data_IF_518653745089
#
_entry.id   IF_518653745089
#
_cell.length_a   1.000
_cell.length_b   1.000
_cell.length_c   1.000
_cell.angle_alpha   90.00
_cell.angle_beta   90.00
_cell.angle_gamma   90.00
#
_symmetry.space_group_name_H-M   'P 1'
#
loop_
_entity.id
_entity.type
_entity.pdbx_description
1 polymer ?
#
# COMPACT_ATOMS: atom_id res chain seq x y z
N UNK A 1 16.05 9.54 -13.69
CA UNK A 1 15.57 8.96 -12.73
C UNK A 1 14.00 8.71 -12.85
N UNK A 2 13.90 7.20 -12.61
CA UNK A 2 13.21 6.07 -12.18
C UNK A 2 12.00 6.42 -11.58
N UNK A 3 10.80 6.28 -12.08
CA UNK A 3 9.58 6.86 -11.47
C UNK A 3 8.74 5.50 -10.57
N UNK A 4 8.61 5.62 -9.45
CA UNK A 4 7.54 4.51 -8.73
C UNK A 4 6.74 5.08 -7.97
N UNK A 5 5.21 4.77 -8.17
CA UNK A 5 4.36 4.58 -7.60
C UNK A 5 3.65 6.47 -7.34
N UNK A 6 2.85 6.82 -7.07
CA UNK A 6 2.54 8.16 -6.77
C UNK A 6 0.47 8.15 -5.86
N UNK A 7 0.68 9.18 -5.51
CA UNK A 7 -0.19 9.03 -4.39
C UNK A 7 -0.60 10.69 -4.62
N UNK A 8 -2.28 11.18 -4.22
CA UNK A 8 -2.54 12.65 -4.51
C UNK A 8 -3.12 12.91 -2.76
N UNK A 9 -2.88 14.42 -3.28
CA UNK A 9 -3.60 15.07 -1.36
C UNK A 9 -4.78 16.07 -2.19
N UNK A 10 -5.48 16.49 -1.44
CA UNK A 10 -5.92 17.92 -1.72
C UNK A 10 -6.52 18.12 -0.65
N UNK A 11 -5.64 19.81 -0.60
CA UNK A 11 -6.11 20.57 1.18
C UNK A 11 -7.07 21.02 1.30
N UNK A 12 -7.97 20.31 2.12
CA UNK A 12 -9.96 20.52 2.70
C UNK A 12 -10.22 21.86 2.80
N UNK A 13 -9.11 22.67 3.16
CA UNK A 13 -9.53 24.32 3.41
C UNK A 13 -9.20 25.12 2.17
N UNK A 14 -8.19 25.07 1.41
CA UNK A 14 -7.89 25.74 0.07
C UNK A 14 -8.56 25.13 -1.08
N UNK A 15 -8.48 23.60 -1.23
CA UNK A 15 -9.02 22.63 -2.26
C UNK A 15 -7.32 22.84 -3.18
N UNK A 16 -6.23 23.11 -2.79
CA UNK A 16 -4.79 22.73 -3.70
C UNK A 16 -4.71 21.22 -3.32
N UNK A 17 -4.25 20.89 -4.89
CA UNK A 17 -4.44 19.53 -5.20
C UNK A 17 -2.66 19.39 -5.41
N UNK A 18 -2.23 18.12 -4.30
CA UNK A 18 -0.66 17.89 -4.87
C UNK A 18 -1.05 16.81 -5.19
N UNK A 19 0.07 16.03 -6.47
CA UNK A 19 -0.04 15.09 -6.65
C UNK A 19 1.86 14.39 -5.97
N UNK A 20 1.83 13.61 -5.39
CA UNK A 20 3.41 12.95 -4.49
C UNK A 20 3.46 12.35 -5.39
N UNK A 21 4.41 12.00 -5.75
CA UNK A 21 5.36 11.15 -6.55
C UNK A 21 6.75 10.58 -6.65
N UNK A 22 6.57 9.20 -6.05
CA UNK A 22 7.91 8.50 -6.02
C UNK A 22 8.85 8.51 -7.14
N UNK A 23 9.88 8.77 -6.28
CA UNK A 23 11.58 8.42 -7.17
C UNK A 23 12.69 7.55 -6.81
N UNK A 24 13.55 7.10 -7.65
CA UNK A 24 14.75 6.27 -7.44
C UNK A 24 15.32 7.14 -6.30
N UNK A 25 15.40 8.46 -6.32
CA UNK A 25 16.16 9.67 -5.20
C UNK A 25 15.71 10.38 -3.89
N UNK A 26 14.17 10.07 -4.20
CA UNK A 26 13.55 10.47 -3.30
C UNK A 26 11.80 11.06 -3.64
N UNK A 27 11.40 11.58 -3.38
CA UNK A 27 10.15 11.81 -3.64
C UNK A 27 9.77 13.23 -3.89
N UNK A 28 8.82 13.90 -4.81
CA UNK A 28 8.47 14.99 -5.69
C UNK A 28 6.88 15.43 -5.15
N UNK A 29 6.26 16.87 -4.78
CA UNK A 29 5.42 17.11 -4.29
C UNK A 29 5.14 17.83 -5.80
N UNK A 30 4.00 17.97 -6.55
CA UNK A 30 3.66 18.89 -8.04
C UNK A 30 2.31 18.89 -7.34
N UNK A 31 2.61 20.71 -7.50
CA UNK A 31 0.76 21.47 -7.44
C UNK A 31 0.38 20.99 -8.42
N UNK A 32 -0.97 20.01 -8.63
CA UNK A 32 -1.59 20.10 -9.79
C UNK A 32 -3.18 20.54 -10.22
N UNK A 33 -3.29 21.55 -8.89
CA UNK A 33 -4.63 22.51 -8.90
C UNK A 33 -5.26 22.83 -9.92
N UNK A 34 -4.18 23.76 -11.38
CA UNK A 34 -4.08 23.71 -12.66
C UNK A 34 -3.68 22.54 -13.40
N UNK A 35 -4.21 21.54 -14.19
CA UNK A 35 -3.40 20.40 -14.75
C UNK A 35 -2.87 20.73 -16.01
N UNK A 36 -2.95 22.05 -16.74
CA UNK A 36 -2.90 22.91 -17.72
C UNK A 36 -1.17 23.16 -16.82
N UNK A 37 -1.11 24.10 -16.24
CA UNK A 37 0.29 24.17 -15.26
C UNK A 37 0.86 23.69 -14.43
N UNK A 38 1.21 22.94 -14.21
CA UNK A 38 1.60 22.05 -12.78
C UNK A 38 2.84 22.49 -12.70
N UNK A 39 2.59 22.71 -11.42
CA UNK A 39 4.13 23.36 -10.56
C UNK A 39 4.73 21.69 -9.53
N UNK A 40 6.27 21.81 -10.22
CA UNK A 40 6.96 20.76 -9.28
C UNK A 40 7.42 22.02 -7.93
N UNK A 41 7.61 21.90 -6.97
CA UNK A 41 7.40 22.50 -5.89
C UNK A 41 8.60 21.87 -4.67
N UNK A 42 8.18 20.49 -4.24
CA UNK A 42 8.91 20.58 -3.50
C UNK A 42 9.70 18.89 -3.45
N UNK A 43 10.99 18.81 -3.64
CA UNK A 43 11.49 17.10 -3.26
C UNK A 43 12.19 16.71 -1.66
N UNK A 44 11.85 15.80 -1.44
CA UNK A 44 12.46 15.05 -0.25
C UNK A 44 13.21 13.77 -0.87
N UNK A 45 14.45 14.20 -0.27
CA UNK A 45 15.33 13.50 -0.56
C UNK A 45 14.95 12.16 0.08
N UNK A 46 15.99 11.02 -0.59
CA UNK A 46 15.73 9.57 0.42
C UNK A 46 16.38 9.47 1.22
N UNK A 47 16.16 8.90 2.39
CA UNK A 47 17.32 8.74 3.84
C UNK A 47 18.16 8.34 4.00
N UNK A 48 18.60 7.14 2.34
CA UNK A 48 19.56 6.40 2.66
C UNK A 48 19.96 6.53 0.88
N UNK A 49 20.40 5.12 0.30
CA UNK A 49 20.54 4.87 -0.84
C UNK A 49 19.61 5.06 -1.69
N UNK A 50 19.40 4.97 -3.21
CA UNK A 50 18.06 5.36 -4.40
C UNK A 50 18.00 3.87 -4.22
N UNK A 51 16.59 3.71 -4.68
CA UNK A 51 16.12 2.20 -4.57
C UNK A 51 15.06 2.22 -6.14
N UNK A 52 14.65 2.05 -6.84
CA UNK A 52 13.92 1.55 -8.07
C UNK A 52 11.96 1.86 -6.92
N UNK A 53 12.30 1.20 -6.03
CA UNK A 53 10.73 0.93 -5.43
C UNK A 53 10.08 1.61 -4.15
N UNK A 54 9.47 2.79 -4.20
CA UNK A 54 8.97 3.52 -3.45
C UNK A 54 7.51 3.53 -3.36
N UNK A 55 6.93 3.66 -2.16
CA UNK A 55 5.46 3.33 -2.14
C UNK A 55 4.88 4.28 -1.26
N UNK A 56 3.87 5.71 -1.26
CA UNK A 56 3.38 6.14 -0.72
C UNK A 56 1.72 6.28 -0.65
N UNK A 57 1.05 6.69 0.82
CA UNK A 57 -0.02 6.68 1.02
C UNK A 57 -0.25 8.22 1.83
N UNK A 58 -1.52 8.88 1.75
CA UNK A 58 -1.73 9.61 2.53
C UNK A 58 -2.32 9.76 3.87
N UNK A 59 -2.53 9.77 4.89
CA UNK A 59 -3.38 9.79 6.07
C UNK A 59 -3.84 11.23 7.03
N UNK A 60 -4.71 11.74 7.39
CA UNK A 60 -4.89 12.67 8.13
C UNK A 60 -3.18 13.46 8.11
N UNK A 61 -3.47 14.13 6.93
CA UNK A 61 -2.82 15.58 6.13
C UNK A 61 -1.25 15.06 6.48
N UNK A 62 -0.96 13.88 5.87
CA UNK A 62 0.50 13.85 6.61
C UNK A 62 0.67 12.47 5.00
N UNK A 63 1.84 12.64 4.65
CA UNK A 63 2.33 11.73 3.35
C UNK A 63 3.52 10.87 4.31
N UNK A 64 2.74 9.27 4.09
CA UNK A 64 4.02 7.96 4.45
C UNK A 64 4.56 7.59 3.39
N UNK A 65 5.79 7.76 3.44
CA UNK A 65 6.89 7.11 2.30
C UNK A 65 7.77 6.20 2.80
N UNK A 66 7.54 4.92 2.29
CA UNK A 66 8.65 3.72 2.27
C UNK A 66 9.30 3.47 1.19
N UNK A 67 10.62 2.95 1.35
CA UNK A 67 11.36 2.12 0.11
C UNK A 67 11.95 1.09 0.43
N UNK A 68 12.38 0.25 -0.83
CA UNK A 68 12.81 -0.92 -0.51
C UNK A 68 14.74 -0.48 0.15
N UNK A 69 14.96 0.36 -0.29
CA UNK A 69 16.58 0.89 0.14
C UNK A 69 16.54 0.47 1.45
N UNK A 70 17.86 -0.27 1.87
CA UNK A 70 18.49 -0.85 3.13
C UNK A 70 18.68 0.71 4.35
N UNK A 71 17.65 0.08 5.06
CA UNK A 71 17.84 1.72 6.29
C UNK A 71 17.23 2.90 6.48
N UNK A 72 16.25 2.82 5.12
CA UNK A 72 15.32 3.57 4.53
C UNK A 72 14.34 4.00 5.46
N UNK A 73 13.46 2.81 6.36
CA UNK A 73 12.37 3.08 7.30
C UNK A 73 11.38 4.05 6.63
N UNK A 74 10.48 4.88 7.55
CA UNK A 74 9.33 5.46 6.69
C UNK A 74 9.53 6.91 7.48
N UNK A 75 9.33 7.86 6.07
CA UNK A 75 9.55 9.19 5.98
C UNK A 75 8.01 9.69 6.15
N UNK A 76 7.83 10.62 7.04
CA UNK A 76 6.30 11.29 7.56
C UNK A 76 6.65 12.60 7.01
N UNK A 77 5.72 13.44 5.97
CA UNK A 77 5.62 14.62 5.53
C UNK A 77 4.35 14.98 6.16
N UNK A 78 4.07 16.16 6.85
CA UNK A 78 3.05 17.33 7.09
C UNK A 78 2.71 18.01 5.99
N UNK A 79 1.61 17.79 5.34
CA UNK A 79 1.23 18.04 4.06
C UNK A 79 0.96 19.59 3.59
N UNK A 80 0.26 19.85 4.89
CA UNK A 80 0.09 21.52 5.27
C UNK A 80 0.94 22.15 5.20
N UNK A 81 2.16 21.71 6.14
CA UNK A 81 3.34 22.64 6.01
C UNK A 81 3.92 23.13 4.67
N UNK A 82 3.80 22.17 3.59
CA UNK A 82 4.11 22.32 1.95
C UNK A 82 3.41 23.56 1.52
N UNK A 83 2.18 23.95 1.76
CA UNK A 83 1.70 24.81 1.18
C UNK A 83 1.88 26.40 1.15
N UNK A 84 2.55 26.68 2.39
CA UNK A 84 3.42 28.16 2.22
C UNK A 84 4.49 28.24 1.34
N UNK A 85 5.17 26.91 1.06
CA UNK A 85 6.43 26.86 0.05
C UNK A 85 6.29 28.12 -1.13
N UNK A 86 6.96 28.42 -2.04
CA UNK A 86 7.05 28.91 -3.18
C UNK A 86 6.64 27.72 -4.65
N UNK A 87 5.80 28.69 -5.56
CA UNK A 87 6.18 27.19 -6.29
C UNK A 87 6.65 28.08 -7.30
N UNK A 88 6.96 28.85 -7.77
CA UNK A 88 8.20 29.27 -8.74
C UNK A 88 9.67 28.62 -8.76
N UNK A 89 10.01 27.71 -7.79
CA UNK A 89 11.03 26.47 -7.57
C UNK A 89 10.71 25.80 -6.84
N UNK A 90 11.87 24.50 -6.91
CA UNK A 90 12.09 23.58 -5.90
C UNK A 90 12.59 23.61 -5.17
N UNK A 91 11.51 23.55 -3.64
CA UNK A 91 12.34 23.86 -2.43
C UNK A 91 12.88 22.20 -1.84
N UNK A 92 13.87 22.38 -1.51
CA UNK A 92 14.35 20.90 -0.73
C UNK A 92 13.71 20.78 0.83
N UNK A 93 13.18 19.73 1.13
CA UNK A 93 12.49 19.36 2.24
C UNK A 93 12.86 18.50 3.64
N UNK A 94 13.01 18.42 4.42
CA UNK A 94 13.31 17.38 5.20
C UNK A 94 11.89 16.31 6.02
N UNK A 95 11.61 15.40 6.17
CA UNK A 95 10.50 14.05 6.94
C UNK A 95 9.90 15.52 7.90
N UNK A 96 9.12 15.87 8.13
CA UNK A 96 8.46 16.10 9.45
C UNK A 96 8.50 15.23 10.78
N UNK A 97 8.77 13.87 10.54
CA UNK A 97 9.38 13.01 11.24
C UNK A 97 9.53 11.77 11.00
N UNK A 98 10.55 10.56 11.22
CA UNK A 98 10.92 9.36 11.02
C UNK A 98 10.69 8.31 11.74
N UNK A 99 9.49 6.93 11.15
CA UNK A 99 10.09 5.61 11.84
C UNK A 99 11.05 5.34 11.15
N UNK A 100 11.73 4.29 12.46
CA UNK A 100 13.05 3.36 12.17
C UNK A 100 12.74 1.97 12.26
N UNK A 101 11.47 1.91 12.88
CA UNK A 101 11.16 0.21 13.54
C UNK A 101 11.47 -0.79 12.44
N UNK A 102 11.31 -0.85 11.05
CA UNK A 102 12.01 -1.26 10.30
C UNK A 102 12.93 -0.86 9.24
N UNK A 103 13.99 -1.78 8.51
CA UNK A 103 14.95 -0.74 7.66
C UNK A 103 14.70 -0.63 6.42
N UNK A 104 13.80 -1.58 5.77
CA UNK A 104 13.01 -1.25 4.59
C UNK A 104 11.74 -1.75 4.14
N UNK A 105 10.69 -1.48 3.48
CA UNK A 105 9.68 -1.32 3.15
C UNK A 105 9.52 -2.01 1.78
N UNK A 106 8.68 -2.79 0.73
CA UNK A 106 8.06 -2.94 -0.37
C UNK A 106 6.86 -1.95 -0.20
N UNK A 107 6.06 -2.05 0.19
CA UNK A 107 5.10 -1.31 0.44
C UNK A 107 4.10 -0.80 1.56
N UNK A 108 3.63 0.10 1.61
CA UNK A 108 2.82 1.06 3.27
C UNK A 108 1.28 1.00 2.80
N UNK A 109 0.05 0.34 3.50
CA UNK A 109 -1.10 0.42 2.77
C UNK A 109 -2.04 1.29 4.53
N UNK A 110 -2.75 2.00 4.30
CA UNK A 110 -3.13 2.69 5.40
C UNK A 110 -4.96 1.94 5.70
N UNK A 111 -5.35 1.45 6.59
CA UNK A 111 -6.76 1.65 6.70
C UNK A 111 -7.18 2.52 7.60
N UNK A 112 -7.93 4.00 6.36
CA UNK A 112 -7.96 5.00 7.08
C UNK A 112 -9.41 4.96 7.72
N UNK A 113 -10.11 3.79 8.12
CA UNK A 113 -11.92 3.94 8.78
C UNK A 113 -10.84 3.83 9.73
N UNK A 114 -9.77 3.02 10.27
CA UNK A 114 -9.31 2.26 11.33
C UNK A 114 -8.22 3.28 12.06
N UNK A 115 -7.46 4.14 11.19
CA UNK A 115 -5.79 4.70 11.65
C UNK A 115 -4.74 3.94 11.84
N UNK A 116 -4.98 2.49 10.83
CA UNK A 116 -3.69 1.98 11.24
C UNK A 116 -3.13 1.45 9.87
N UNK A 117 -1.73 1.67 9.74
CA UNK A 117 -0.53 1.55 8.75
C UNK A 117 -0.22 0.22 8.76
N UNK A 118 0.22 -0.71 7.75
CA UNK A 118 0.68 -2.09 7.03
C UNK A 118 1.89 -2.01 6.61
N UNK A 119 2.90 -2.03 6.95
CA UNK A 119 4.03 -1.83 5.97
C UNK A 119 4.58 -3.08 5.64
N UNK A 120 4.45 -3.68 4.70
CA UNK A 120 5.25 -4.74 3.95
C UNK A 120 6.10 -5.07 3.47
N UNK A 121 6.63 -6.07 3.32
CA UNK A 121 8.07 -7.07 2.52
C UNK A 121 9.07 -5.81 3.11
N UNK A 122 8.83 -5.64 4.62
CA UNK A 122 9.81 -5.33 5.65
C UNK A 122 11.08 -6.25 5.52
N UNK A 123 11.89 -5.82 6.46
CA UNK A 123 13.21 -6.02 6.60
C UNK A 123 12.71 -6.84 8.09
N UNK A 124 11.66 -6.86 9.18
CA UNK A 124 10.93 -7.33 9.89
C UNK A 124 9.97 -8.45 10.02
N UNK A 125 9.61 -9.04 10.38
CA UNK A 125 8.18 -9.92 10.28
C UNK A 125 8.38 -10.68 9.37
N UNK A 126 9.78 -11.38 8.92
CA UNK A 126 9.41 -12.43 7.55
C UNK A 126 9.61 -11.48 6.21
N UNK A 127 9.03 -10.35 6.01
CA UNK A 127 8.12 -9.61 5.29
C UNK A 127 6.51 -9.27 5.18
N UNK A 128 6.05 -10.09 6.50
CA UNK A 128 4.76 -10.08 6.35
C UNK A 128 4.41 -8.69 6.87
N UNK A 129 3.26 -8.71 8.34
CA UNK A 129 2.41 -7.08 8.22
C UNK A 129 3.24 -6.66 9.38
N UNK A 130 3.96 -5.26 9.13
CA UNK A 130 4.53 -4.97 10.54
C UNK A 130 3.64 -3.50 10.94
N UNK A 131 2.59 -3.71 12.19
CA UNK A 131 0.96 -2.87 11.93
C UNK A 131 1.61 -1.84 12.89
N UNK A 132 1.24 -0.68 12.38
CA UNK A 132 1.40 0.93 13.58
C UNK A 132 0.50 1.85 13.77
N UNK A 133 0.25 1.79 14.28
CA UNK A 133 -1.11 3.23 15.32
C UNK A 133 -0.56 4.64 14.15
N UNK A 134 -1.64 4.98 14.01
CA UNK A 134 -1.67 6.52 13.43
C UNK A 134 -2.16 7.42 14.32
N UNK A 135 -2.62 7.09 15.04
CA UNK A 135 -3.42 8.35 16.40
C UNK A 135 -2.48 8.99 16.46
N UNK A 136 -1.23 9.57 16.36
CA UNK A 136 -0.10 10.40 16.33
C UNK A 136 0.34 9.92 14.96
N UNK A 137 0.15 10.79 13.83
CA UNK A 137 0.41 10.75 12.51
C UNK A 137 2.13 10.81 12.54
N UNK A 138 2.59 11.60 13.33
CA UNK A 138 3.89 11.88 13.44
C UNK A 138 5.08 11.32 14.38
N UNK A 139 3.89 10.09 15.15
CA UNK A 139 4.57 9.07 16.34
C UNK A 139 4.16 7.98 15.65
N UNK A 140 4.39 7.44 14.94
CA UNK A 140 3.94 5.65 14.56
C UNK A 140 4.11 4.98 15.50
N UNK A 141 3.15 3.93 16.06
CA UNK A 141 3.74 2.82 17.37
C UNK A 141 3.46 1.89 16.62
N UNK A 142 4.23 1.12 17.01
CA UNK A 142 4.12 -0.69 16.50
C UNK A 142 3.24 -0.84 17.23
N UNK A 143 2.07 -1.64 16.96
CA UNK A 143 0.79 -2.36 17.68
C UNK A 143 1.03 -3.85 17.46
N UNK A 144 1.25 -4.44 16.37
CA UNK A 144 1.05 -5.40 15.22
C UNK A 144 1.75 -6.20 14.96
N UNK A 145 1.87 -7.31 14.75
CA UNK A 145 2.62 -8.22 13.54
C UNK A 145 1.84 -9.45 13.26
N UNK A 146 2.43 -9.97 11.68
CA UNK A 146 1.95 -11.11 11.46
C UNK A 146 3.20 -11.55 10.24
N UNK A 147 3.70 -12.83 10.95
CA UNK A 147 5.08 -13.50 10.29
C UNK A 147 4.96 -14.64 9.36
N UNK A 148 4.02 -15.21 9.90
CA UNK A 148 3.91 -16.60 8.67
C UNK A 148 3.54 -16.52 7.29
N UNK A 149 3.56 -15.23 6.54
CA UNK A 149 3.73 -15.30 5.30
C UNK A 149 4.58 -13.77 5.25
N UNK A 150 5.92 -13.52 3.99
CA UNK A 150 5.74 -12.78 3.05
C UNK A 150 4.71 -11.97 2.04
N UNK A 151 4.63 -10.99 2.87
CA UNK A 151 2.89 -10.42 1.80
C UNK A 151 4.28 -9.10 1.05
N UNK A 152 3.40 -8.76 -0.62
CA UNK A 152 4.01 -8.17 -1.35
C UNK A 152 2.95 -7.19 -1.53
N UNK A 153 2.07 -6.91 -1.46
CA UNK A 153 0.90 -6.43 -1.14
C UNK A 153 -0.33 -6.46 -0.43
N UNK A 154 -1.09 -5.44 0.27
CA UNK A 154 -2.46 -6.02 1.08
C UNK A 154 -3.69 -4.78 1.04
N UNK A 155 -4.56 -5.45 1.29
CA UNK A 155 -5.84 -4.69 1.69
C UNK A 155 -6.60 -4.70 2.89
N UNK A 156 -6.57 -3.84 3.72
CA UNK A 156 -6.84 -4.05 4.87
C UNK A 156 -8.35 -3.45 4.93
N UNK A 157 -9.49 -3.54 5.77
CA UNK A 157 -10.64 -3.21 5.35
C UNK A 157 -11.21 -3.73 6.50
N UNK A 158 -12.44 -2.71 7.48
CA UNK A 158 -13.65 -2.92 7.77
C UNK A 158 -14.57 -3.81 7.63
N UNK A 159 -14.45 -5.19 7.67
CA UNK A 159 -15.48 -5.92 6.73
C UNK A 159 -16.90 -6.32 6.92
N UNK A 160 -17.69 -5.97 5.93
CA UNK A 160 -19.19 -5.48 6.25
C UNK A 160 -19.59 -6.70 4.88
N UNK A 161 -19.22 -7.33 4.46
CA UNK A 161 -19.34 -8.80 3.29
C UNK A 161 -20.91 -9.78 4.05
N UNK A 162 -20.78 -10.34 3.43
CA UNK A 162 -21.89 -11.70 3.93
C UNK A 162 -21.79 -12.65 5.34
N UNK A 163 -20.70 -12.56 5.46
CA UNK A 163 -19.81 -13.83 6.23
C UNK A 163 -19.85 -12.63 7.80
N UNK A 164 -21.33 -12.96 8.79
CA UNK A 164 -21.39 -12.44 9.85
C UNK A 164 -20.37 -12.75 10.57
N UNK A 165 -19.92 -13.51 11.10
CA UNK A 165 -18.69 -13.79 11.93
C UNK A 165 -17.61 -13.00 12.18
N UNK A 166 -17.40 -12.36 10.82
CA UNK A 166 -16.54 -10.82 10.53
C UNK A 166 -17.17 -9.76 10.54
N UNK A 167 -18.48 -9.60 10.28
CA UNK A 167 -18.83 -8.43 10.09
C UNK A 167 -18.26 -7.24 11.40
N UNK A 168 -17.86 -6.10 10.89
CA UNK A 168 -17.43 -4.91 12.23
C UNK A 168 -15.85 -5.41 12.15
N UNK A 169 -15.14 -6.22 11.82
CA UNK A 169 -13.61 -6.82 12.60
C UNK A 169 -12.74 -6.16 11.17
N UNK A 170 -11.43 -5.88 11.64
CA UNK A 170 -10.43 -5.86 11.12
C UNK A 170 -9.81 -6.54 9.93
N UNK A 171 -9.75 -7.10 8.94
CA UNK A 171 -9.53 -8.00 7.62
C UNK A 171 -8.52 -7.49 7.03
N UNK A 172 -7.09 -8.15 6.94
CA UNK A 172 -6.34 -8.41 5.74
C UNK A 172 -6.68 -9.17 4.81
N UNK A 173 -6.73 -8.87 3.52
CA UNK A 173 -6.39 -9.50 2.46
C UNK A 173 -4.71 -9.30 2.03
N UNK A 174 -4.08 -10.35 2.29
CA UNK A 174 -2.71 -10.26 1.90
C UNK A 174 -2.44 -11.29 0.23
N UNK A 175 -1.73 -10.16 -0.32
CA UNK A 175 -1.13 -11.24 -1.43
C UNK A 175 0.36 -10.95 -1.50
N UNK A 176 0.64 -12.54 -1.75
CA UNK A 176 1.98 -13.18 -0.82
C UNK A 176 2.92 -13.36 -2.04
N UNK A 177 2.75 -12.80 -3.14
CA UNK A 177 3.78 -13.33 -3.85
C UNK A 177 3.59 -14.86 -4.54
N UNK A 178 4.82 -15.38 -4.20
CA UNK A 178 4.86 -17.00 -4.39
C UNK A 178 3.75 -17.90 -4.16
N UNK A 179 3.54 -17.14 -2.64
CA UNK A 179 2.93 -17.82 -1.47
C UNK A 179 0.85 -17.75 -1.65
N UNK A 180 0.27 -17.21 -2.72
CA UNK A 180 -0.49 -16.83 -3.20
C UNK A 180 -1.43 -15.82 -2.29
N UNK A 181 -2.47 -16.10 -1.53
CA UNK A 181 -3.59 -15.14 -0.80
C UNK A 181 -3.74 -15.57 0.18
N UNK A 182 -3.59 -14.88 1.46
CA UNK A 182 -3.85 -14.84 3.04
C UNK A 182 -4.97 -13.93 3.28
N UNK A 183 -6.01 -14.50 3.78
CA UNK A 183 -7.23 -13.43 4.72
C UNK A 183 -6.67 -13.54 6.00
N UNK A 184 -6.10 -12.82 6.68
CA UNK A 184 -5.79 -12.37 7.85
C UNK A 184 -6.27 -11.70 8.71
N UNK A 185 -7.31 -12.24 9.89
CA UNK A 185 -7.95 -11.46 10.84
C UNK A 185 -6.46 -10.85 11.76
N UNK A 186 -7.22 -9.46 11.65
CA UNK A 186 -6.36 -8.43 12.23
C UNK A 186 -7.19 -7.37 13.07
N UNK A 187 -8.33 -7.58 14.04
CA UNK A 187 -8.88 -6.79 14.86
C UNK A 187 -8.93 -6.58 15.78
N UNK A 188 -7.93 -7.87 16.72
CA UNK A 188 -6.87 -7.73 17.80
C UNK A 188 -5.39 -7.60 17.15
N UNK A 189 -5.11 -6.28 17.34
CA UNK A 189 -3.74 -6.44 16.58
C UNK A 189 -2.54 -6.87 17.37
N UNK A 190 -2.81 -7.37 18.90
CA UNK A 190 -1.55 -7.71 19.35
C UNK A 190 -2.21 -9.70 19.28
N UNK A 191 -3.00 -10.11 18.71
CA UNK A 191 -3.20 -11.56 18.41
C UNK A 191 -3.88 -11.51 17.03
N UNK A 192 -3.17 -11.69 15.92
CA UNK A 192 -3.71 -11.13 14.67
C UNK A 192 -2.99 -12.72 14.14
N UNK A 193 -4.35 -13.23 13.05
CA UNK A 193 -4.07 -14.73 12.73
C UNK A 193 -4.67 -14.87 11.59
N UNK A 194 -4.77 -15.92 11.04
CA UNK A 194 -4.78 -16.61 9.92
C UNK A 194 -6.15 -17.13 9.82
N UNK A 195 -7.01 -16.79 8.68
CA UNK A 195 -8.31 -16.56 8.71
C UNK A 195 -8.27 -17.96 7.39
N UNK A 196 -7.90 -17.98 6.77
CA UNK A 196 -7.96 -19.16 5.70
C UNK A 196 -6.46 -18.31 4.43
N UNK A 197 -6.14 -19.52 3.60
CA UNK A 197 -4.97 -19.67 2.64
C UNK A 197 -5.64 -20.13 1.47
N UNK A 198 -5.15 -19.48 0.44
CA UNK A 198 -5.68 -19.39 -1.15
C UNK A 198 -4.72 -19.73 -1.93
N UNK A 199 -4.51 -20.88 -3.16
CA UNK A 199 -3.43 -20.58 -4.15
C UNK A 199 -4.66 -20.95 -5.39
N UNK A 200 -3.90 -20.36 -6.55
CA UNK A 200 -5.08 -20.76 -7.69
C UNK A 200 -4.18 -21.37 -8.92
N UNK A 201 -4.77 -21.85 -9.84
CA UNK A 201 -4.19 -22.61 -10.90
C UNK A 201 -3.43 -21.33 -11.72
N UNK A 202 -1.82 -21.48 -12.53
CA UNK A 202 -1.42 -20.89 -13.41
C UNK A 202 -0.84 -19.54 -12.60
N UNK A 203 -0.74 -19.85 -10.98
CA UNK A 203 -0.19 -18.74 -10.39
C UNK A 203 1.61 -18.55 -10.14
N UNK A 204 1.91 -17.45 -10.95
CA UNK A 204 3.40 -16.96 -11.20
C UNK A 204 3.50 -16.35 -10.37
N UNK A 205 2.56 -15.25 -9.94
CA UNK A 205 3.45 -14.23 -8.82
C UNK A 205 2.07 -13.56 -8.30
N UNK A 206 1.23 -13.56 -7.71
CA UNK A 206 0.16 -12.79 -7.01
C UNK A 206 0.28 -11.36 -6.20
N UNK A 207 -0.02 -10.54 -7.02
CA UNK A 207 0.78 -8.94 -7.14
C UNK A 207 0.14 -8.17 -6.24
N UNK A 208 -1.02 -8.12 -6.67
CA UNK A 208 -2.21 -6.69 -5.45
C UNK A 208 -3.30 -7.22 -5.95
N UNK A 209 -4.25 -6.40 -5.20
CA UNK A 209 -5.73 -6.42 -5.13
C UNK A 209 -6.32 -5.64 -4.60
N UNK A 210 -7.67 -5.22 -5.09
CA UNK A 210 -8.84 -4.82 -3.98
C UNK A 210 -9.98 -5.25 -3.55
N UNK A 211 -10.80 -5.58 -2.82
CA UNK A 211 -11.81 -5.41 -2.06
C UNK A 211 -13.24 -4.64 -2.81
N UNK A 212 -14.02 -5.23 -3.32
CA UNK A 212 -15.20 -4.04 -3.89
C UNK A 212 -16.31 -3.62 -2.55
N UNK A 213 -16.93 -3.23 -3.41
CA UNK A 213 -17.67 -2.23 -2.17
C UNK A 213 -18.16 -2.93 -0.57
N UNK A 214 -19.34 -4.08 -1.98
CA UNK A 214 -20.15 -5.02 -0.99
C UNK A 214 -19.20 -6.25 -0.27
N UNK A 215 -18.00 -5.72 -0.23
CA UNK A 215 -16.89 -7.05 0.50
C UNK A 215 -17.66 -8.71 0.02
N UNK A 216 -17.69 -8.82 -1.24
CA UNK A 216 -18.08 -10.05 -1.24
C UNK A 216 -17.05 -10.48 -2.26
N UNK A 217 -16.66 -10.02 -2.97
CA UNK A 217 -15.52 -10.07 -3.99
C UNK A 217 -14.25 -9.41 -3.94
N UNK A 218 -12.96 -10.23 -3.80
CA UNK A 218 -11.73 -9.52 -4.27
C UNK A 218 -11.29 -9.33 -5.19
N UNK A 219 -10.76 -8.76 -6.07
CA UNK A 219 -10.19 -8.01 -7.69
C UNK A 219 -8.67 -8.65 -7.41
N UNK A 220 -8.14 -9.12 -8.35
CA UNK A 220 -6.53 -9.18 -7.98
C UNK A 220 -5.75 -9.59 -9.44
N UNK A 221 -4.86 -9.31 -9.62
CA UNK A 221 -3.84 -9.51 -10.74
C UNK A 221 -2.56 -10.92 -9.79
N UNK A 222 -1.92 -11.01 -10.89
CA UNK A 222 -0.60 -11.78 -10.95
C UNK A 222 0.27 -10.72 -11.58
N UNK A 223 1.53 -10.68 -11.29
CA UNK A 223 2.75 -9.93 -11.87
C UNK A 223 3.21 -11.11 -13.10
N UNK A 224 3.03 -12.59 -12.75
CA UNK A 224 4.21 -13.41 -13.77
C UNK A 224 3.61 -14.42 -14.48
N UNK A 225 2.03 -14.56 -14.84
CA UNK A 225 1.03 -15.29 -15.02
C UNK A 225 1.42 -15.43 -16.50
N UNK A 226 1.60 -14.04 -17.31
CA UNK A 226 1.80 -14.08 -18.46
C UNK A 226 2.61 -14.64 -19.10
N UNK A 227 4.04 -14.39 -18.43
CA UNK A 227 5.45 -14.71 -18.47
C UNK A 227 5.69 -15.53 -18.35
N UNK A 228 5.07 -16.45 -17.65
CA UNK A 228 4.79 -18.02 -17.28
C UNK A 228 4.10 -18.80 -17.81
N UNK A 229 3.36 -18.56 -18.38
CA UNK A 229 1.80 -19.31 -18.91
C UNK A 229 1.48 -18.84 -20.29
N UNK A 230 2.06 -17.85 -20.88
CA UNK A 230 1.72 -16.96 -21.89
C UNK A 230 0.16 -16.74 -22.12
N UNK A 231 -0.20 -16.26 -21.03
CA UNK A 231 -1.52 -15.67 -20.81
C UNK A 231 -1.68 -14.27 -21.05
N UNK A 232 -2.67 -13.78 -21.69
CA UNK A 232 -3.06 -12.16 -21.52
C UNK A 232 -3.10 -11.69 -20.01
N UNK A 233 -3.19 -10.65 -19.89
CA UNK A 233 -3.55 -10.12 -18.73
C UNK A 233 -4.32 -10.05 -17.95
N UNK A 234 -4.57 -10.88 -17.03
CA UNK A 234 -5.82 -11.34 -16.16
C UNK A 234 -6.01 -10.67 -15.16
N UNK A 235 -7.46 -10.39 -14.55
CA UNK A 235 -7.53 -9.67 -13.54
C UNK A 235 -8.46 -11.59 -12.50
N UNK A 236 -8.41 -11.45 -11.73
CA UNK A 236 -8.88 -13.12 -11.09
C UNK A 236 -10.13 -12.16 -9.97
N UNK A 237 -10.87 -13.05 -10.05
CA UNK A 237 -12.00 -12.79 -9.19
C UNK A 237 -12.30 -14.08 -8.01
N UNK A 238 -12.09 -13.69 -6.71
CA UNK A 238 -12.28 -14.16 -5.85
C UNK A 238 -12.87 -13.81 -5.21
N UNK A 239 -14.47 -15.00 -4.44
CA UNK A 239 -15.49 -14.77 -3.82
C UNK A 239 -15.15 -14.81 -2.45
N UNK A 240 -15.47 -13.92 -1.39
CA UNK A 240 -14.72 -13.81 -0.11
C UNK A 240 -16.23 -13.81 0.67
N UNK A 241 -17.13 -14.15 0.58
CA UNK A 241 -18.53 -14.46 0.98
C UNK A 241 -18.53 -15.33 2.51
N UNK A 242 -17.78 -15.90 2.49
CA UNK A 242 -17.04 -17.14 3.32
C UNK A 242 -15.52 -16.95 3.63
N UNK A 243 -15.14 -16.42 4.49
CA UNK A 243 -13.77 -15.70 4.67
C UNK A 243 -13.44 -17.12 5.14
N UNK A 244 -13.17 -18.04 5.68
CA UNK A 244 -12.69 -19.47 5.91
C UNK A 244 -12.89 -19.99 4.78
N UNK A 245 -13.66 -19.88 3.75
CA UNK A 245 -13.47 -20.36 2.27
C UNK A 245 -13.38 -19.38 0.88
N UNK A 246 -12.63 -19.07 0.90
CA UNK A 246 -12.53 -17.99 -0.20
C UNK A 246 -12.44 -18.84 -0.96
N UNK A 247 -12.84 -18.84 -2.52
CA UNK A 247 -12.41 -19.73 -3.93
C UNK A 247 -12.26 -18.60 -4.87
N UNK A 248 -12.02 -19.04 -6.20
CA UNK A 248 -11.44 -18.35 -7.62
C UNK A 248 -13.32 -18.76 -8.01
N UNK A 249 -13.80 -17.68 -8.30
CA UNK A 249 -14.99 -17.56 -9.28
C UNK A 249 -14.13 -17.89 -10.63
N UNK A 250 -13.56 -17.22 -11.09
CA UNK A 250 -12.93 -16.81 -12.25
C UNK A 250 -11.88 -15.97 -12.73
N UNK A 251 -11.69 -15.37 -13.64
CA UNK A 251 -10.60 -14.36 -13.89
C UNK A 251 -11.70 -13.40 -15.83
N UNK A 252 -11.48 -12.41 -15.66
CA UNK A 252 -11.01 -11.66 -17.16
C UNK A 252 -9.94 -11.49 -17.69
N UNK A 253 -9.82 -11.70 -18.92
CA UNK A 253 -8.68 -11.27 -19.53
C UNK A 253 -8.68 -10.37 -20.48
N UNK A 254 -7.76 -9.54 -20.66
CA UNK A 254 -7.68 -8.81 -21.86
C UNK A 254 -7.38 -9.36 -23.10
N UNK A 255 -7.39 -8.67 -24.13
CA UNK A 255 -7.02 -9.08 -25.10
C UNK A 255 -5.74 -8.56 -25.76
N UNK A 256 -5.13 -8.45 -24.88
CA UNK A 256 -3.67 -8.10 -25.00
C UNK A 256 -2.24 -8.57 -24.14
N UNK A 257 -1.04 -8.58 -23.91
CA UNK A 257 -0.16 -9.30 -22.66
C UNK A 257 0.42 -7.53 -22.58
N UNK A 258 0.15 -7.84 -21.12
CA UNK A 258 0.90 -6.42 -20.55
C UNK A 258 2.01 -7.42 -19.15
N UNK A 259 3.25 -7.16 -19.52
CA UNK A 259 3.91 -7.34 -18.21
C UNK A 259 4.62 -6.13 -17.56
N UNK A 260 3.88 -6.20 -16.33
CA UNK A 260 4.53 -5.36 -15.62
C UNK A 260 6.23 -4.91 -14.90
#
# INVERSE_FOLDING_TARGET
ENGNDCWGWTDPDSGREIAIYGRSTGTSFIDVTDPTNMKYFANLPTSTSPSLWRDIKVYDDHAFIVSEAGGHGLQIVKLDALLDLPLDQVNQIEPTSFYGGFGNAHNIMINEETGYAYAIGTSTYSGGLHILDLEDPQAPVLVGSYDESYSHDVHPIVYQGPDEDYVGREVVICFNGYGGISIVDAEDKTDVSLVAQLTYAQSGYTHQGYVGENHRYCFFNDELDEQNFGNNTRTYIMDIADLDNPFIVGFFEADVEAID
#
